data_IF_751502238141
#
_entry.id   IF_751502238141
#
_cell.length_a   1.000
_cell.length_b   1.000
_cell.length_c   1.000
_cell.angle_alpha   90.00
_cell.angle_beta   90.00
_cell.angle_gamma   90.00
#
_symmetry.space_group_name_H-M   'P 1'
#
loop_
_entity.id
_entity.type
_entity.pdbx_description
1 polymer ?
#
# COMPACT_ATOMS: atom_id res chain seq x y z
N UNK A 1 20.56 45.42 84.76
CA UNK A 1 20.28 44.83 85.24
C UNK A 1 18.63 45.64 84.61
N UNK A 2 17.93 44.56 84.21
CA UNK A 2 16.47 45.16 83.36
C UNK A 2 16.16 46.82 82.74
N UNK A 3 15.01 46.22 81.62
CA UNK A 3 14.33 47.53 80.90
C UNK A 3 15.18 49.19 80.37
N UNK A 4 14.48 49.53 79.11
CA UNK A 4 13.23 49.29 78.82
C UNK A 4 13.33 49.83 77.07
N UNK A 5 11.98 49.63 76.49
CA UNK A 5 11.47 50.00 75.23
C UNK A 5 11.42 49.67 73.71
N UNK A 6 10.31 49.85 72.83
CA UNK A 6 10.07 49.44 72.09
C UNK A 6 10.21 50.84 70.80
N UNK A 7 10.30 50.10 69.95
CA UNK A 7 9.89 51.35 68.30
C UNK A 7 9.82 50.22 67.35
N UNK A 8 8.75 50.86 66.28
CA UNK A 8 8.33 50.23 65.30
C UNK A 8 9.45 50.65 64.06
N UNK A 9 9.78 49.96 62.84
CA UNK A 9 9.63 50.49 61.64
C UNK A 9 9.99 49.06 60.39
N UNK A 10 9.63 48.37 59.89
CA UNK A 10 9.51 48.36 58.20
C UNK A 10 10.53 48.25 57.57
N UNK A 11 10.80 46.71 56.52
CA UNK A 11 10.64 46.60 55.18
C UNK A 11 12.25 46.89 54.62
N UNK A 12 12.84 45.61 53.89
CA UNK A 12 12.24 44.63 52.88
C UNK A 12 13.12 43.56 52.96
N UNK A 13 12.57 42.24 53.46
CA UNK A 13 14.21 40.99 52.83
C UNK A 13 13.04 40.56 51.85
N UNK A 14 13.93 39.92 50.46
CA UNK A 14 14.01 39.34 49.60
C UNK A 14 13.61 37.66 50.55
N UNK A 15 12.79 37.80 50.22
CA UNK A 15 12.17 35.87 50.38
C UNK A 15 13.02 35.22 49.58
N UNK A 16 14.34 34.12 49.77
CA UNK A 16 14.43 33.24 49.15
C UNK A 16 13.88 32.05 48.70
N UNK A 17 13.10 31.77 47.46
CA UNK A 17 12.52 31.03 46.56
C UNK A 17 13.10 29.55 46.71
N UNK A 18 12.98 29.23 47.47
CA UNK A 18 13.75 27.52 47.40
C UNK A 18 13.20 27.01 45.84
N UNK A 19 14.13 26.90 45.35
CA UNK A 19 13.75 26.58 43.57
C UNK A 19 13.66 25.14 43.56
N UNK A 20 12.43 24.60 44.02
CA UNK A 20 11.95 23.39 43.42
C UNK A 20 12.57 22.83 41.88
N UNK A 21 13.37 21.43 42.00
CA UNK A 21 13.73 21.12 41.39
C UNK A 21 12.77 20.41 39.74
N UNK A 22 13.04 21.00 38.65
CA UNK A 22 11.88 20.83 37.40
C UNK A 22 12.32 19.76 36.96
N UNK A 23 11.70 19.25 36.25
CA UNK A 23 12.06 17.65 35.94
C UNK A 23 11.87 18.10 34.49
N UNK A 24 13.03 17.11 33.89
CA UNK A 24 13.15 16.81 32.68
C UNK A 24 14.67 17.97 31.22
N UNK A 25 16.06 17.10 31.28
CA UNK A 25 16.69 17.46 30.75
C UNK A 25 16.21 17.09 29.73
N UNK A 26 15.88 18.21 28.42
CA UNK A 26 15.39 17.75 26.94
C UNK A 26 16.70 17.16 26.27
N UNK A 27 17.10 15.92 25.86
CA UNK A 27 17.59 15.28 24.77
C UNK A 27 17.28 15.24 23.81
N UNK A 28 17.29 15.98 22.49
CA UNK A 28 16.65 16.22 21.47
C UNK A 28 17.39 15.03 20.28
N UNK A 29 18.34 14.47 20.65
CA UNK A 29 18.86 13.45 19.73
C UNK A 29 18.56 12.31 20.30
N UNK A 30 18.24 11.83 21.40
CA UNK A 30 17.45 10.86 22.34
C UNK A 30 16.39 10.97 21.69
N UNK A 31 15.40 11.68 21.97
CA UNK A 31 14.08 11.48 21.62
C UNK A 31 13.91 11.58 19.84
N UNK A 32 14.64 12.10 19.18
CA UNK A 32 14.84 11.51 17.89
C UNK A 32 15.27 10.48 17.32
N UNK A 33 15.89 10.03 17.84
CA UNK A 33 16.74 8.82 17.83
C UNK A 33 15.46 7.40 18.03
N UNK A 34 14.54 7.35 18.97
CA UNK A 34 13.40 6.79 19.84
C UNK A 34 12.31 7.11 18.86
N UNK A 35 11.90 8.05 18.56
CA UNK A 35 10.66 8.26 17.04
C UNK A 35 11.28 7.70 16.00
N UNK A 36 13.00 7.06 15.64
CA UNK A 36 13.17 6.98 14.13
C UNK A 36 12.63 5.47 14.53
N UNK A 37 12.99 4.74 15.86
CA UNK A 37 13.23 3.21 15.80
C UNK A 37 11.48 2.97 15.92
N UNK A 38 10.99 3.63 17.09
CA UNK A 38 9.49 3.06 16.68
C UNK A 38 8.60 2.87 15.25
N UNK A 39 9.06 4.49 14.91
CA UNK A 39 8.37 4.36 13.51
C UNK A 39 9.06 3.14 12.74
N UNK A 40 10.24 2.76 12.74
CA UNK A 40 10.93 1.70 11.83
C UNK A 40 10.21 0.41 12.21
N UNK A 41 9.84 0.38 13.77
CA UNK A 41 8.83 -1.10 13.92
C UNK A 41 7.86 -1.03 13.65
N UNK A 42 6.86 0.30 13.97
CA UNK A 42 5.57 0.02 13.66
C UNK A 42 5.34 -0.15 11.92
N UNK A 43 5.95 0.67 11.21
CA UNK A 43 6.04 0.35 10.02
C UNK A 43 6.06 -0.49 9.57
N UNK A 44 7.33 -1.38 9.62
CA UNK A 44 7.32 -2.43 9.45
C UNK A 44 6.58 -3.94 9.87
N UNK A 45 5.81 -3.55 10.59
CA UNK A 45 4.77 -4.41 11.34
C UNK A 45 3.51 -3.94 10.70
N UNK A 46 2.78 -2.81 10.85
CA UNK A 46 1.49 -2.24 10.52
C UNK A 46 1.83 -1.66 8.76
N UNK A 47 2.72 -1.67 8.12
CA UNK A 47 2.41 -0.76 6.93
C UNK A 47 2.99 0.69 6.76
N UNK A 48 2.96 1.10 5.84
CA UNK A 48 3.12 2.84 5.97
C UNK A 48 1.47 3.23 6.54
N UNK A 49 0.37 2.82 5.69
CA UNK A 49 -1.00 3.04 5.68
C UNK A 49 -1.20 2.56 7.58
N UNK A 50 -1.40 1.70 7.80
CA UNK A 50 -1.54 1.06 9.21
C UNK A 50 -1.62 1.93 10.32
N UNK A 51 0.02 3.15 10.25
CA UNK A 51 0.62 3.52 11.25
C UNK A 51 0.26 5.11 11.46
N UNK A 52 -0.13 5.61 12.48
CA UNK A 52 -0.12 6.94 12.27
C UNK A 52 0.69 7.53 13.48
N UNK A 53 0.71 9.25 13.00
CA UNK A 53 1.91 10.09 14.03
C UNK A 53 1.75 9.63 15.89
N UNK A 54 0.92 9.66 15.95
CA UNK A 54 0.36 9.43 17.39
C UNK A 54 1.03 8.32 17.81
N UNK A 55 0.37 7.21 17.21
CA UNK A 55 0.91 5.77 17.70
C UNK A 55 2.44 5.68 18.15
N UNK A 56 3.30 6.17 16.94
CA UNK A 56 4.91 6.47 17.06
C UNK A 56 5.22 7.33 17.93
N UNK A 57 4.31 8.36 18.43
CA UNK A 57 4.54 9.05 19.20
C UNK A 57 4.35 8.80 20.53
N UNK A 58 3.51 8.13 20.81
CA UNK A 58 2.98 6.92 21.88
C UNK A 58 3.93 6.16 22.15
N UNK A 59 4.36 5.42 21.54
CA UNK A 59 5.64 3.94 21.53
C UNK A 59 7.15 5.01 21.94
N UNK A 60 7.03 6.14 21.18
CA UNK A 60 8.57 6.69 21.55
C UNK A 60 8.50 7.38 22.83
N UNK A 61 7.56 7.59 23.22
CA UNK A 61 7.36 8.78 24.76
C UNK A 61 7.43 10.14 24.51
N UNK A 62 7.57 10.15 23.50
CA UNK A 62 7.21 11.93 22.87
C UNK A 62 5.82 12.69 22.52
N UNK A 63 5.70 13.60 22.48
CA UNK A 63 4.72 14.44 22.28
C UNK A 63 4.42 14.42 20.56
N UNK A 64 3.10 14.08 19.56
CA UNK A 64 2.98 14.62 18.41
C UNK A 64 3.31 15.27 17.65
N UNK A 65 3.21 16.57 18.24
CA UNK A 65 3.98 17.99 18.56
C UNK A 65 5.27 18.08 18.01
N UNK A 66 6.01 17.07 18.53
CA UNK A 66 7.87 16.79 19.24
C UNK A 66 8.29 16.28 17.40
N UNK A 67 7.39 15.21 16.93
CA UNK A 67 7.44 14.12 15.95
C UNK A 67 7.19 15.05 14.48
N UNK A 68 6.26 16.15 14.48
CA UNK A 68 6.08 17.04 13.56
C UNK A 68 7.26 18.04 13.48
N UNK A 69 7.84 18.48 14.75
CA UNK A 69 8.87 19.44 14.68
C UNK A 69 10.09 18.74 13.82
N UNK A 70 10.36 17.56 14.05
CA UNK A 70 11.60 16.90 13.66
C UNK A 70 11.17 16.27 12.22
N UNK A 71 10.62 16.00 11.89
CA UNK A 71 10.27 15.52 10.60
C UNK A 71 9.56 16.34 9.44
N UNK A 72 8.41 16.87 10.07
CA UNK A 72 7.64 17.36 9.06
C UNK A 72 6.58 16.96 8.77
N UNK A 73 6.18 15.92 8.19
CA UNK A 73 4.90 15.01 8.00
C UNK A 73 5.51 13.60 7.78
N UNK A 74 4.18 12.77 8.17
CA UNK A 74 4.36 11.23 7.94
C UNK A 74 5.28 10.90 7.13
N UNK A 75 5.49 11.21 5.54
CA UNK A 75 6.16 11.28 4.77
C UNK A 75 7.44 11.55 4.94
N UNK A 76 8.15 12.43 5.71
CA UNK A 76 9.08 12.97 5.52
C UNK A 76 9.94 12.33 6.81
N UNK A 77 9.22 11.72 7.93
CA UNK A 77 9.00 10.61 8.98
C UNK A 77 9.66 9.52 7.87
N UNK A 78 8.72 8.48 7.20
CA UNK A 78 8.95 7.51 6.37
C UNK A 78 10.25 7.34 5.95
N UNK A 79 9.89 8.26 4.78
CA UNK A 79 10.97 8.52 4.03
C UNK A 79 12.81 8.46 4.81
N UNK A 80 12.69 9.03 6.30
CA UNK A 80 13.84 9.16 7.03
C UNK A 80 14.40 7.13 7.61
N UNK A 81 13.15 6.81 8.02
CA UNK A 81 13.04 5.79 8.66
C UNK A 81 13.59 4.33 7.49
N UNK A 82 12.85 4.88 6.13
CA UNK A 82 13.40 3.78 4.89
C UNK A 82 14.82 4.53 4.13
N UNK A 83 15.32 5.43 4.45
CA UNK A 83 16.24 6.43 4.02
C UNK A 83 17.30 5.19 3.74
N UNK A 84 17.74 4.51 4.20
CA UNK A 84 18.97 3.46 4.07
C UNK A 84 18.69 2.42 3.56
N UNK A 85 17.36 1.99 2.69
CA UNK A 85 16.94 0.70 2.48
C UNK A 85 17.26 0.34 1.02
N UNK A 86 17.71 1.30 0.01
CA UNK A 86 17.70 1.10 -1.45
C UNK A 86 19.01 0.74 -1.87
N UNK A 87 19.97 0.59 -1.32
CA UNK A 87 21.35 0.47 -1.54
C UNK A 87 22.38 0.96 -2.40
N UNK A 88 21.63 2.02 -2.82
CA UNK A 88 22.49 2.89 -4.16
C UNK A 88 22.83 3.94 -3.56
N UNK A 89 22.51 4.62 -2.38
CA UNK A 89 22.88 5.84 -2.40
C UNK A 89 24.38 6.19 -2.46
N UNK A 90 24.42 7.95 -2.84
CA UNK A 90 25.42 8.65 -3.16
C UNK A 90 26.54 8.02 -2.39
N UNK A 91 26.72 7.88 -1.65
CA UNK A 91 27.78 7.05 -0.52
C UNK A 91 28.38 5.57 -1.30
N UNK A 92 27.43 4.87 -1.17
CA UNK A 92 27.48 3.30 -2.43
C UNK A 92 28.19 3.89 -3.79
N UNK A 93 27.53 4.44 -4.63
CA UNK A 93 28.23 4.94 -5.64
C UNK A 93 29.45 5.65 -5.80
N UNK A 94 29.41 6.60 -4.59
CA UNK A 94 30.74 7.18 -4.71
C UNK A 94 32.18 6.32 -4.19
N UNK A 95 31.68 5.33 -3.31
CA UNK A 95 32.48 3.99 -2.74
C UNK A 95 32.71 3.39 -3.93
N UNK A 96 31.73 2.95 -4.80
CA UNK A 96 32.19 2.19 -5.95
C UNK A 96 33.03 2.94 -7.48
N UNK A 97 32.91 4.60 -7.50
CA UNK A 97 33.34 4.87 -8.19
C UNK A 97 34.76 5.32 -8.13
N UNK A 98 35.37 5.32 -6.92
CA UNK A 98 36.70 5.06 -6.43
C UNK A 98 37.39 4.01 -6.70
N UNK A 99 36.71 2.85 -7.77
CA UNK A 99 37.42 1.92 -8.26
C UNK A 99 36.63 1.81 -9.75
N UNK A 100 36.99 2.07 -10.07
CA UNK A 100 36.49 2.95 -11.38
C UNK A 100 36.29 1.91 -12.60
N UNK A 101 37.15 0.50 -12.67
CA UNK A 101 37.11 -0.59 -12.90
C UNK A 101 35.96 -1.78 -13.00
N UNK A 102 35.58 -1.77 -11.75
CA UNK A 102 34.19 -2.29 -11.55
C UNK A 102 33.33 -1.63 -10.73
N UNK A 103 32.68 -0.81 -11.31
CA UNK A 103 31.36 -0.27 -10.83
C UNK A 103 30.28 -1.09 -10.76
N UNK A 104 30.01 -1.88 -11.72
CA UNK A 104 29.06 -2.81 -12.07
C UNK A 104 28.72 -3.86 -10.64
N UNK A 105 30.32 -4.51 -10.53
CA UNK A 105 30.37 -5.52 -8.95
C UNK A 105 30.39 -4.74 -8.23
N UNK A 106 30.85 -3.84 -7.74
CA UNK A 106 30.96 -3.32 -6.53
C UNK A 106 29.30 -2.47 -6.16
N UNK A 107 28.38 -2.11 -7.28
CA UNK A 107 27.19 -1.97 -6.90
C UNK A 107 26.55 -3.52 -6.65
N UNK A 108 26.66 -4.30 -7.50
CA UNK A 108 25.88 -5.59 -7.75
C UNK A 108 26.36 -5.59 -6.09
N UNK A 109 27.16 -6.39 -5.54
CA UNK A 109 27.67 -6.65 -4.33
C UNK A 109 27.16 -6.04 -3.32
N UNK A 110 27.38 -4.77 -3.53
CA UNK A 110 27.21 -3.52 -1.81
C UNK A 110 25.64 -3.75 -1.77
N UNK A 111 24.37 -3.77 -3.07
CA UNK A 111 23.29 -3.75 -2.92
C UNK A 111 22.69 -4.90 -2.47
N UNK A 112 22.94 -6.20 -3.02
CA UNK A 112 22.94 -7.59 -2.55
C UNK A 112 22.87 -8.31 -1.17
N UNK A 113 23.99 -7.60 -0.56
CA UNK A 113 24.75 -7.45 1.08
C UNK A 113 23.61 -6.59 1.86
N UNK A 114 22.73 -5.14 1.46
CA UNK A 114 22.81 -4.74 2.05
C UNK A 114 20.95 -4.75 1.90
N UNK A 115 20.66 -5.38 0.95
CA UNK A 115 19.67 -6.87 1.10
C UNK A 115 19.28 -7.53 2.31
N UNK A 116 20.12 -8.46 2.10
CA UNK A 116 20.45 -9.35 3.00
C UNK A 116 20.63 -9.28 4.36
N UNK A 117 21.02 -8.28 4.66
CA UNK A 117 21.02 -7.45 6.08
C UNK A 117 19.85 -6.74 6.33
N UNK A 118 19.17 -6.51 5.82
CA UNK A 118 17.92 -5.75 5.92
C UNK A 118 17.16 -6.77 7.31
N UNK A 119 17.10 -5.91 8.35
CA UNK A 119 15.98 -6.46 9.56
C UNK A 119 14.96 -6.70 9.38
N UNK A 120 14.15 -8.24 9.80
CA UNK A 120 12.83 -8.51 9.24
C UNK A 120 11.97 -7.26 9.79
N UNK A 121 11.79 -6.30 10.16
CA UNK A 121 10.81 -5.40 10.74
C UNK A 121 11.09 -3.88 9.83
N UNK A 122 12.02 -4.32 8.43
CA UNK A 122 12.47 -3.34 7.89
C UNK A 122 11.27 -2.51 7.34
N UNK A 123 10.87 -1.63 7.18
CA UNK A 123 9.74 -0.93 6.48
C UNK A 123 9.50 -0.73 5.06
N UNK A 124 11.05 -1.24 4.10
CA UNK A 124 10.94 -1.22 2.70
C UNK A 124 9.99 -2.62 2.18
N UNK A 125 9.80 -3.31 2.71
CA UNK A 125 9.78 -4.63 1.90
C UNK A 125 7.64 -4.41 2.09
N UNK A 126 7.21 -3.69 3.39
CA UNK A 126 6.45 -3.15 4.00
C UNK A 126 5.50 -2.49 2.68
N UNK A 127 6.42 -1.22 2.50
CA UNK A 127 5.86 -0.18 1.51
C UNK A 127 6.07 -0.98 -0.41
N UNK A 128 6.85 -1.34 0.04
CA UNK A 128 6.49 -2.20 -1.78
C UNK A 128 5.20 -2.97 -1.66
N UNK A 129 4.75 -4.34 -0.69
CA UNK A 129 3.73 -4.33 -0.84
C UNK A 129 2.54 -3.22 -0.21
N UNK A 130 2.81 -2.41 0.00
CA UNK A 130 1.88 -1.13 0.27
C UNK A 130 1.36 -0.37 -1.27
N UNK A 131 2.64 -0.19 -1.77
CA UNK A 131 1.97 0.66 -3.19
C UNK A 131 1.13 -0.28 -3.90
N UNK A 132 1.13 -1.68 -3.78
CA UNK A 132 0.12 -2.18 -4.54
C UNK A 132 -1.48 -1.84 -4.38
N UNK A 133 -1.91 -1.40 -5.04
CA UNK A 133 -3.50 -1.00 -4.62
C UNK A 133 -3.72 0.10 -3.74
N UNK A 134 -2.30 1.03 -3.34
CA UNK A 134 -2.52 1.92 -2.36
C UNK A 134 -1.87 3.39 -2.81
N UNK A 135 -2.65 4.27 -3.82
CA UNK A 135 -1.73 5.34 -4.81
C UNK A 135 -0.88 6.14 -4.04
N UNK A 136 -0.76 6.56 -2.72
CA UNK A 136 -0.10 7.55 -1.82
C UNK A 136 0.89 6.38 -1.24
N UNK A 137 0.93 5.03 -1.54
CA UNK A 137 2.44 4.54 -0.71
C UNK A 137 2.95 4.06 -2.48
N UNK A 138 2.79 4.17 -3.46
CA UNK A 138 2.91 3.87 -4.66
C UNK A 138 3.21 5.63 -5.10
N UNK A 139 3.28 6.16 -5.03
CA UNK A 139 3.70 7.67 -5.01
C UNK A 139 4.55 8.33 -3.92
N UNK A 140 5.08 7.69 -2.76
CA UNK A 140 5.59 7.62 -1.64
C UNK A 140 6.98 6.88 -2.38
N UNK A 141 6.64 5.76 -2.46
CA UNK A 141 7.87 4.51 -3.31
C UNK A 141 8.21 5.42 -4.81
N UNK A 142 7.57 5.91 -5.61
CA UNK A 142 7.90 6.75 -6.76
C UNK A 142 9.36 7.36 -6.28
N UNK A 143 8.21 8.42 -5.13
CA UNK A 143 9.56 9.81 -4.40
C UNK A 143 10.90 9.21 -4.07
N UNK A 144 10.86 8.03 -3.66
CA UNK A 144 12.08 7.67 -3.09
C UNK A 144 12.91 6.65 -3.87
N UNK A 145 12.22 6.15 -5.16
CA UNK A 145 13.12 5.48 -5.79
C UNK A 145 13.66 6.41 -6.31
N UNK A 146 12.87 7.65 -7.14
CA UNK A 146 13.95 8.63 -8.06
C UNK A 146 15.00 9.45 -7.62
N UNK A 147 14.90 9.64 -5.91
CA UNK A 147 15.52 10.19 -5.25
C UNK A 147 16.53 9.70 -4.58
N UNK A 148 16.66 8.29 -4.39
CA UNK A 148 17.33 7.42 -3.72
C UNK A 148 18.38 6.70 -4.43
N UNK A 149 18.20 6.24 -6.08
CA UNK A 149 18.24 5.66 -6.99
C UNK A 149 18.67 6.58 -8.44
N UNK A 150 17.00 6.91 -9.01
CA UNK A 150 16.94 7.75 -9.93
C UNK A 150 18.37 9.27 -9.95
N UNK A 151 18.35 9.86 -9.23
CA UNK A 151 19.03 11.19 -9.14
C UNK A 151 20.65 11.08 -9.12
N UNK A 152 21.04 9.82 -8.21
CA UNK A 152 22.45 9.56 -8.21
C UNK A 152 22.84 8.83 -9.40
N UNK A 153 22.11 7.99 -9.93
CA UNK A 153 22.36 7.20 -11.05
C UNK A 153 22.52 8.16 -12.04
N UNK A 154 21.97 9.18 -12.54
CA UNK A 154 21.59 10.06 -13.51
C UNK A 154 22.97 10.92 -13.44
N UNK A 155 23.06 11.48 -12.36
CA UNK A 155 24.72 11.96 -11.65
C UNK A 155 26.16 11.65 -12.15
N UNK A 156 26.21 9.97 -12.35
CA UNK A 156 26.99 9.27 -12.53
C UNK A 156 26.92 9.11 -14.15
N UNK A 157 25.68 8.95 -14.81
CA UNK A 157 25.80 8.48 -15.86
C UNK A 157 25.99 9.54 -16.95
N UNK A 158 25.65 10.74 -16.31
CA UNK A 158 25.66 12.10 -16.86
C UNK A 158 24.03 12.29 -17.44
N UNK A 159 24.36 13.74 -17.93
CA UNK A 159 22.65 14.08 -18.07
C UNK A 159 22.58 14.25 -19.79
N UNK A 160 22.38 13.09 -20.37
CA UNK A 160 22.00 12.42 -21.86
C UNK A 160 20.63 11.73 -22.03
N UNK A 161 19.75 12.19 -22.77
CA UNK A 161 18.84 10.91 -23.44
C UNK A 161 19.24 9.46 -23.07
N UNK A 162 20.32 8.86 -23.71
CA UNK A 162 20.84 7.95 -23.54
C UNK A 162 21.15 7.10 -22.22
N UNK A 163 21.99 8.08 -21.63
CA UNK A 163 22.28 8.25 -19.78
C UNK A 163 21.09 8.15 -19.32
N UNK A 164 19.70 8.78 -19.53
CA UNK A 164 18.56 8.46 -18.61
C UNK A 164 18.13 6.94 -18.80
N UNK A 165 18.02 6.60 -20.15
CA UNK A 165 17.58 5.17 -20.36
C UNK A 165 18.30 4.69 -20.04
N UNK A 166 19.91 4.38 -19.82
CA UNK A 166 20.59 3.31 -19.10
C UNK A 166 20.02 3.62 -17.64
N UNK A 167 20.46 4.63 -16.99
CA UNK A 167 19.93 4.98 -15.31
C UNK A 167 18.20 4.14 -15.15
N UNK A 168 17.44 4.35 -16.23
CA UNK A 168 15.92 3.60 -16.43
C UNK A 168 16.40 1.59 -16.38
N UNK A 169 16.71 1.35 -17.23
CA UNK A 169 17.98 -0.22 -17.14
C UNK A 169 18.47 -0.68 -16.16
N UNK A 170 18.98 0.06 -15.39
CA UNK A 170 19.80 -0.19 -14.29
C UNK A 170 18.83 -0.71 -12.88
N UNK A 171 18.08 0.89 -12.50
CA UNK A 171 16.82 0.52 -12.13
C UNK A 171 15.87 -0.65 -11.93
N UNK A 172 15.66 -0.76 -13.12
CA UNK A 172 14.69 -1.71 -13.63
C UNK A 172 15.26 -3.27 -13.50
N UNK A 173 16.39 -3.39 -13.85
CA UNK A 173 17.22 -4.62 -13.26
C UNK A 173 17.21 -4.99 -11.63
N UNK A 174 17.61 -3.89 -11.02
CA UNK A 174 17.81 -3.95 -9.26
C UNK A 174 16.66 -3.78 -8.64
N UNK A 175 15.45 -3.56 -9.37
CA UNK A 175 14.03 -3.50 -8.86
C UNK A 175 13.62 -4.93 -9.02
N UNK A 176 13.68 -5.63 -9.96
CA UNK A 176 13.88 -6.67 -10.75
C UNK A 176 14.35 -7.85 -9.39
N UNK A 177 15.44 -7.27 -9.30
CA UNK A 177 16.58 -8.88 -8.25
C UNK A 177 15.35 -8.64 -6.69
N UNK A 178 15.18 -7.11 -6.35
CA UNK A 178 14.28 -7.04 -5.24
C UNK A 178 13.29 -8.15 -5.20
N UNK A 179 12.26 -7.56 -6.23
CA UNK A 179 10.82 -8.23 -6.82
C UNK A 179 11.10 -10.14 -6.66
N UNK A 180 11.82 -10.74 -7.30
CA UNK A 180 12.21 -11.80 -7.93
C UNK A 180 13.13 -12.57 -6.04
N UNK A 181 13.94 -12.05 -5.35
CA UNK A 181 14.88 -12.85 -4.53
C UNK A 181 14.28 -12.74 -3.15
N UNK A 182 13.92 -11.39 -3.21
CA UNK A 182 13.25 -10.68 -1.55
C UNK A 182 11.75 -10.18 -1.50
N UNK A 183 11.35 -10.10 -2.37
CA UNK A 183 9.63 -10.27 -2.15
C UNK A 183 8.75 -11.35 -2.17
N UNK A 184 9.47 -11.72 -3.35
CA UNK A 184 7.93 -13.10 -3.93
C UNK A 184 9.17 -14.13 -3.61
N UNK A 185 10.42 -13.99 -3.25
CA UNK A 185 11.50 -15.06 -2.84
C UNK A 185 10.95 -16.24 -3.01
N UNK A 186 11.29 -16.67 -4.88
CA UNK A 186 11.37 -17.39 -5.77
C UNK A 186 11.99 -18.34 -5.82
N UNK A 187 12.30 -19.42 -5.39
CA UNK A 187 13.93 -20.32 -5.78
C UNK A 187 13.86 -20.62 -7.25
N UNK A 188 15.66 -20.58 -7.37
CA UNK A 188 16.44 -20.44 -6.25
C UNK A 188 16.97 -19.33 -6.29
N UNK A 189 15.93 -18.10 -6.87
CA UNK A 189 16.69 -16.97 -6.12
C UNK A 189 16.88 -16.36 -5.31
N UNK A 190 15.75 -17.12 -4.07
CA UNK A 190 15.87 -16.32 -2.61
C UNK A 190 17.00 -17.13 -2.08
N UNK A 191 17.65 -18.69 -2.28
CA UNK A 191 18.23 -19.54 -1.21
C UNK A 191 19.69 -19.30 -1.69
N UNK A 192 19.60 -19.00 -2.96
CA UNK A 192 21.15 -18.52 -3.63
C UNK A 192 21.78 -17.26 -2.79
N UNK A 193 23.25 -17.60 -2.69
CA UNK A 193 24.27 -16.89 -1.80
C UNK A 193 24.50 -15.29 -2.23
N UNK A 194 24.50 -14.61 -1.86
CA UNK A 194 24.91 -13.42 -2.89
C UNK A 194 26.38 -13.58 -2.83
N UNK A 195 27.13 -14.05 -2.69
CA UNK A 195 28.92 -13.91 -3.34
C UNK A 195 28.82 -14.74 -4.44
N UNK A 196 27.66 -16.01 -4.96
CA UNK A 196 27.37 -16.40 -5.98
C UNK A 196 26.26 -15.52 -7.50
N UNK A 197 25.39 -14.79 -6.52
CA UNK A 197 25.15 -14.06 -7.65
C UNK A 197 25.32 -12.72 -7.85
N UNK A 198 26.23 -12.05 -6.75
CA UNK A 198 26.39 -10.85 -7.40
C UNK A 198 27.46 -10.79 -8.62
N UNK A 199 28.74 -11.81 -8.86
CA UNK A 199 29.09 -11.71 -10.59
C UNK A 199 28.42 -12.10 -11.43
N UNK A 200 26.92 -12.53 -11.53
CA UNK A 200 26.19 -12.97 -12.65
C UNK A 200 25.32 -11.41 -12.70
N UNK A 201 25.18 -10.79 -11.95
CA UNK A 201 24.15 -9.21 -11.65
C UNK A 201 25.29 -8.08 -12.27
N UNK A 202 26.55 -8.39 -11.92
CA UNK A 202 27.49 -7.64 -12.33
C UNK A 202 27.67 -7.29 -13.45
N UNK A 203 27.57 -8.59 -14.50
CA UNK A 203 27.23 -8.49 -15.49
C UNK A 203 26.68 -7.95 -16.94
N UNK A 204 25.43 -8.45 -15.95
CA UNK A 204 24.14 -7.79 -16.47
C UNK A 204 23.96 -6.41 -16.20
N UNK A 205 24.47 -5.44 -15.09
CA UNK A 205 24.74 -4.34 -14.81
C UNK A 205 25.57 -3.87 -15.68
N UNK A 206 26.83 -4.39 -16.40
CA UNK A 206 27.69 -4.05 -17.07
C UNK A 206 27.53 -3.85 -18.23
N UNK A 207 26.22 -4.08 -19.06
CA UNK A 207 25.69 -4.30 -20.10
C UNK A 207 24.95 -2.91 -19.75
N UNK A 208 24.45 -2.72 -18.83
CA UNK A 208 23.07 -1.79 -18.50
C UNK A 208 24.03 -0.05 -18.73
N UNK A 209 25.29 -0.60 -17.82
CA UNK A 209 26.16 0.99 -17.96
C UNK A 209 26.57 1.01 -19.07
N UNK A 210 26.77 0.31 -20.10
CA UNK A 210 27.71 0.74 -21.10
C UNK A 210 28.13 -0.88 -22.46
N UNK A 211 27.34 -1.38 -21.94
CA UNK A 211 27.69 -2.30 -23.27
C UNK A 211 27.50 -1.73 -24.60
N UNK A 212 28.13 -1.42 -25.32
CA UNK A 212 28.52 -0.76 -26.55
C UNK A 212 27.93 -1.76 -27.62
N UNK A 213 26.52 -1.31 -28.27
CA UNK A 213 25.67 -2.05 -29.35
C UNK A 213 24.69 -2.45 -29.61
N UNK A 214 23.86 -2.39 -28.67
CA UNK A 214 22.50 -3.44 -28.07
C UNK A 214 20.96 -2.78 -28.37
N UNK A 215 21.31 -1.27 -28.52
CA UNK A 215 20.58 0.12 -28.65
C UNK A 215 19.90 1.00 -29.94
N UNK A 216 21.23 0.47 -30.20
CA UNK A 216 21.14 1.23 -31.98
C UNK A 216 20.03 0.44 -33.10
N UNK A 217 19.24 0.14 -32.80
CA UNK A 217 18.14 -0.38 -33.70
C UNK A 217 16.79 0.74 -32.97
N UNK A 218 16.86 1.39 -34.74
CA UNK A 218 15.88 2.64 -35.01
C UNK A 218 14.32 1.77 -34.21
N UNK A 219 13.72 2.53 -33.37
CA UNK A 219 12.28 1.68 -33.16
C UNK A 219 11.59 2.32 -34.70
N UNK A 220 10.78 1.02 -34.49
CA UNK A 220 10.41 0.71 -35.92
C UNK A 220 9.23 2.23 -35.94
N UNK A 221 9.11 2.68 -36.89
CA UNK A 221 7.64 4.01 -36.67
C UNK A 221 6.32 3.39 -36.40
N UNK A 222 5.44 3.93 -36.10
CA UNK A 222 4.37 2.92 -35.52
C UNK A 222 3.75 2.36 -37.16
N UNK A 223 2.99 0.85 -37.05
CA UNK A 223 2.42 0.80 -38.04
C UNK A 223 1.41 1.25 -38.73
N UNK A 224 1.77 1.52 -40.16
CA UNK A 224 0.69 2.39 -40.78
C UNK A 224 -0.33 1.63 -41.13
N UNK A 225 -1.27 2.46 -40.52
CA UNK A 225 -2.88 2.24 -40.78
C UNK A 225 -3.78 1.65 -41.71
N UNK A 226 -2.96 1.96 -43.01
CA UNK A 226 -3.17 1.86 -44.35
C UNK A 226 -2.81 0.58 -45.10
N UNK A 227 -2.47 -0.29 -44.27
CA UNK A 227 -1.90 -2.16 -44.58
C UNK A 227 -3.25 -2.61 -44.06
N UNK A 228 -3.76 -3.46 -45.69
CA UNK A 228 -4.73 -4.68 -44.83
C UNK A 228 -4.42 -5.78 -44.52
N UNK A 229 -5.16 -6.25 -43.62
CA UNK A 229 -5.07 -7.19 -42.44
C UNK A 229 -4.67 -8.49 -43.28
N UNK A 230 -3.93 -9.35 -43.28
CA UNK A 230 -4.09 -10.90 -44.40
C UNK A 230 -4.66 -11.43 -42.93
N UNK A 231 -5.58 -12.01 -43.97
CA UNK A 231 -6.41 -13.25 -42.94
C UNK A 231 -6.01 -14.62 -42.99
N UNK A 232 -6.32 -15.33 -42.26
CA UNK A 232 -5.40 -16.63 -41.92
C UNK A 232 -6.25 -17.87 -43.05
N UNK A 233 -5.62 -18.64 -43.77
CA UNK A 233 -6.85 -19.62 -44.17
C UNK A 233 -7.44 -20.37 -42.93
N UNK A 234 -9.08 -20.99 -43.42
CA UNK A 234 -9.34 -22.00 -42.53
C UNK A 234 -9.13 -23.09 -42.85
N UNK A 235 -8.54 -23.98 -41.63
CA UNK A 235 -8.65 -25.38 -41.70
C UNK A 235 -9.52 -26.16 -41.37
N UNK A 236 -10.02 -26.84 -42.78
CA UNK A 236 -11.09 -27.68 -42.86
C UNK A 236 -11.07 -28.99 -41.72
N UNK A 237 -12.13 -29.16 -41.05
CA UNK A 237 -13.04 -30.04 -41.01
C UNK A 237 -12.82 -31.49 -41.69
N UNK A 238 -12.47 -32.66 -41.76
CA UNK A 238 -13.52 -34.07 -41.37
C UNK A 238 -11.62 -35.16 -41.15
N UNK A 239 -12.46 -35.48 -40.27
CA UNK A 239 -12.68 -37.29 -40.28
C UNK A 239 -12.47 -37.83 -38.59
N UNK A 240 -13.36 -38.82 -38.32
CA UNK A 240 -13.67 -39.47 -36.87
C UNK A 240 -12.40 -40.73 -36.81
N UNK A 241 -12.44 -40.83 -35.69
CA UNK A 241 -11.63 -41.80 -34.83
C UNK A 241 -12.54 -42.54 -33.86
N UNK A 242 -13.22 -44.06 -34.11
CA UNK A 242 -14.22 -44.90 -33.46
C UNK A 242 -13.18 -45.38 -32.17
N UNK A 243 -13.32 -45.48 -31.17
CA UNK A 243 -12.97 -46.60 -30.39
C UNK A 243 -13.22 -46.28 -28.74
N UNK A 244 -14.36 -47.14 -28.20
CA UNK A 244 -14.97 -47.23 -27.73
C UNK A 244 -13.95 -48.16 -26.05
N UNK A 245 -13.97 -47.58 -25.10
CA UNK A 245 -13.81 -47.61 -23.62
C UNK A 245 -15.04 -48.86 -23.07
N UNK A 246 -15.09 -50.12 -22.31
CA UNK A 246 -15.95 -50.66 -21.74
C UNK A 246 -15.79 -50.23 -20.27
N UNK A 247 -17.61 -49.91 -19.65
CA UNK A 247 -18.01 -49.67 -18.45
C UNK A 247 -17.47 -50.10 -17.09
N UNK A 248 -17.68 -49.99 -15.91
CA UNK A 248 -16.96 -50.09 -14.52
C UNK A 248 -17.26 -49.08 -13.33
N UNK A 249 -18.80 -48.84 -13.10
CA UNK A 249 -19.26 -48.68 -11.76
C UNK A 249 -18.97 -47.72 -11.07
N UNK A 250 -19.63 -47.16 -10.25
CA UNK A 250 -20.31 -45.83 -9.33
C UNK A 250 -19.70 -46.09 -8.35
N UNK A 251 -20.08 -44.32 -7.98
CA UNK A 251 -19.86 -44.07 -6.57
C UNK A 251 -18.47 -43.15 -5.64
N UNK A 252 -18.12 -41.53 -6.62
CA UNK A 252 -18.36 -40.65 -5.56
C UNK A 252 -18.82 -39.40 -6.25
N UNK A 253 -19.84 -38.97 -6.07
CA UNK A 253 -19.66 -37.05 -6.77
C UNK A 253 -18.94 -36.08 -6.20
N UNK A 254 -18.09 -36.32 -6.73
CA UNK A 254 -17.09 -35.17 -6.53
C UNK A 254 -17.13 -34.28 -7.43
N UNK A 255 -17.12 -32.72 -6.74
CA UNK A 255 -17.53 -31.70 -7.73
C UNK A 255 -16.91 -31.72 -8.70
N UNK A 256 -17.11 -30.94 -10.17
CA UNK A 256 -16.22 -31.27 -11.39
C UNK A 256 -15.15 -30.30 -11.24
N UNK A 257 -14.02 -31.02 -11.34
CA UNK A 257 -12.62 -30.83 -11.69
C UNK A 257 -13.07 -29.29 -12.28
N UNK A 258 -12.39 -27.85 -11.88
CA UNK A 258 -12.68 -26.48 -12.14
C UNK A 258 -11.65 -27.12 -13.69
N UNK A 259 -11.95 -26.20 -14.80
CA UNK A 259 -10.88 -26.51 -15.84
C UNK A 259 -9.53 -26.52 -15.88
N UNK A 260 -9.19 -26.67 -16.11
CA UNK A 260 -7.69 -26.58 -16.67
C UNK A 260 -7.28 -25.76 -17.87
N UNK A 261 -7.83 -24.65 -17.70
CA UNK A 261 -7.16 -23.56 -18.63
C UNK A 261 -5.88 -22.25 -17.96
N UNK A 262 -4.96 -22.28 -18.59
CA UNK A 262 -3.83 -21.57 -18.19
C UNK A 262 -3.59 -20.61 -17.82
N UNK A 263 -4.48 -20.11 -17.47
CA UNK A 263 -4.96 -18.62 -17.47
C UNK A 263 -5.54 -18.18 -15.17
N UNK A 264 -5.78 -19.15 -15.12
CA UNK A 264 -5.88 -19.48 -13.59
C UNK A 264 -4.77 -18.37 -12.61
N UNK A 265 -4.82 -17.76 -12.29
CA UNK A 265 -4.52 -16.57 -10.99
C UNK A 265 -3.63 -17.31 -10.22
N UNK A 266 -2.28 -17.23 -10.25
CA UNK A 266 -1.11 -17.99 -9.21
C UNK A 266 -1.73 -17.89 -8.07
N UNK A 267 -2.12 -17.10 -7.82
CA UNK A 267 -3.03 -17.32 -6.25
C UNK A 267 -4.29 -16.71 -6.66
N UNK A 268 -5.26 -17.64 -5.66
CA UNK A 268 -6.48 -17.51 -5.41
C UNK A 268 -6.70 -16.42 -4.50
N UNK A 269 -5.69 -15.77 -3.91
CA UNK A 269 -5.99 -14.12 -3.44
C UNK A 269 -5.81 -13.10 -4.63
N UNK A 270 -4.56 -13.50 -4.96
CA UNK A 270 -4.17 -12.28 -6.30
C UNK A 270 -5.61 -12.24 -6.98
N UNK A 271 -6.08 -13.51 -7.82
CA UNK A 271 -7.43 -13.38 -8.59
C UNK A 271 -8.37 -12.20 -7.85
N UNK A 272 -8.68 -12.72 -6.33
CA UNK A 272 -9.65 -12.16 -5.87
C UNK A 272 -9.30 -10.61 -5.60
N UNK A 273 -8.29 -10.14 -5.48
CA UNK A 273 -7.94 -8.61 -5.44
C UNK A 273 -7.52 -7.97 -6.60
N UNK A 274 -7.50 -8.76 -7.82
CA UNK A 274 -7.80 -7.81 -9.13
C UNK A 274 -8.81 -7.87 -9.37
N UNK A 275 -10.02 -9.04 -9.21
CA UNK A 275 -11.13 -8.96 -9.33
C UNK A 275 -11.85 -7.53 -8.46
N UNK A 276 -11.53 -7.95 -7.25
CA UNK A 276 -12.39 -7.03 -6.37
C UNK A 276 -11.73 -4.93 -7.15
N UNK A 277 -10.80 -5.22 -7.22
CA UNK A 277 -9.82 -3.87 -8.20
C UNK A 277 -10.92 -3.50 -9.34
N UNK A 278 -10.70 -4.28 -10.06
CA UNK A 278 -11.28 -4.12 -11.45
C UNK A 278 -12.96 -3.37 -10.78
N UNK A 279 -13.79 -4.25 -10.17
CA UNK A 279 -14.96 -3.93 -9.59
C UNK A 279 -15.37 -2.72 -8.63
N UNK A 280 -14.49 -2.45 -8.36
CA UNK A 280 -14.05 -0.67 -7.47
C UNK A 280 -13.50 0.12 -8.80
N UNK A 281 -13.12 0.25 -10.08
CA UNK A 281 -13.01 0.96 -10.86
C UNK A 281 -14.14 1.10 -11.67
N UNK A 282 -15.15 0.00 -11.69
CA UNK A 282 -16.31 0.06 -12.36
C UNK A 282 -17.14 0.70 -11.64
N UNK A 283 -17.32 0.70 -10.08
CA UNK A 283 -18.42 1.08 -8.94
C UNK A 283 -17.75 3.00 -9.03
N UNK A 284 -16.64 2.84 -8.59
CA UNK A 284 -15.90 4.41 -8.76
C UNK A 284 -16.62 5.52 -10.09
N UNK A 285 -16.82 4.98 -10.92
CA UNK A 285 -17.17 5.62 -12.72
C UNK A 285 -18.58 5.68 -12.14
N UNK A 286 -19.17 4.43 -12.06
CA UNK A 286 -20.87 4.80 -11.61
C UNK A 286 -21.15 5.52 -10.55
N UNK A 287 -20.97 5.83 -9.59
CA UNK A 287 -21.55 6.77 -8.59
C UNK A 287 -20.98 7.96 -8.78
N UNK A 288 -19.26 8.55 -9.67
CA UNK A 288 -18.78 9.27 -9.75
C UNK A 288 -20.04 10.17 -10.32
N UNK A 289 -20.89 9.37 -11.85
CA UNK A 289 -22.09 10.01 -12.34
C UNK A 289 -23.07 10.77 -11.92
N UNK A 290 -23.41 10.13 -10.28
CA UNK A 290 -23.99 10.91 -9.54
C UNK A 290 -23.31 11.83 -8.61
N UNK A 291 -22.57 12.66 -8.99
CA UNK A 291 -21.98 13.66 -7.79
C UNK A 291 -21.39 13.51 -6.85
N UNK A 292 -21.15 11.46 -6.27
CA UNK A 292 -20.82 11.64 -5.52
C UNK A 292 -19.50 11.05 -5.19
N UNK A 293 -18.32 11.21 -4.38
CA UNK A 293 -17.53 9.84 -4.08
C UNK A 293 -17.49 8.60 -3.77
N UNK A 294 -16.38 7.62 -4.23
CA UNK A 294 -17.07 6.12 -3.72
C UNK A 294 -17.30 6.06 -2.98
N UNK A 295 -15.92 6.80 -1.69
CA UNK A 295 -16.25 6.77 -0.11
C UNK A 295 -17.72 7.11 0.80
N UNK A 296 -17.90 7.84 0.10
CA UNK A 296 -19.03 8.74 0.45
C UNK A 296 -20.08 7.73 -0.24
N UNK A 297 -20.30 7.22 -1.51
CA UNK A 297 -21.02 6.05 -1.74
C UNK A 297 -20.96 5.21 -0.51
N UNK A 298 -20.38 4.55 -0.12
CA UNK A 298 -20.20 3.54 1.16
C UNK A 298 -20.58 3.75 2.28
N UNK A 299 -20.99 5.29 2.28
CA UNK A 299 -21.40 5.86 3.88
C UNK A 299 -23.13 5.31 3.70
N UNK A 300 -23.51 5.88 2.32
CA UNK A 300 -25.09 6.05 1.78
C UNK A 300 -25.94 4.35 1.80
N UNK A 301 -24.81 3.71 1.53
CA UNK A 301 -24.82 1.68 1.24
C UNK A 301 -25.15 1.27 2.73
N UNK A 302 -23.92 1.91 3.72
CA UNK A 302 -24.05 1.24 4.54
C UNK A 302 -25.40 1.31 5.87
N UNK A 303 -25.85 3.00 5.43
CA UNK A 303 -27.11 3.30 5.81
C UNK A 303 -27.95 2.62 5.64
N UNK A 304 -28.35 2.88 4.34
CA UNK A 304 -29.09 2.01 3.57
C UNK A 304 -29.86 1.16 3.78
N UNK A 305 -28.49 -0.08 3.96
CA UNK A 305 -28.37 -1.50 4.28
C UNK A 305 -29.02 -2.11 6.03
N UNK A 306 -28.97 -1.22 6.90
CA UNK A 306 -29.61 -0.94 7.92
C UNK A 306 -31.26 -1.35 8.24
N UNK A 307 -31.69 -0.93 7.46
CA UNK A 307 -32.83 -0.58 6.82
C UNK A 307 -33.64 1.07 7.52
N UNK A 308 -34.83 1.02 7.66
CA UNK A 308 -35.40 1.92 8.29
C UNK A 308 -35.17 1.88 10.23
N UNK A 309 -34.98 3.20 10.70
CA UNK A 309 -34.71 4.69 9.87
C UNK A 309 -32.97 4.84 9.49
N UNK A 310 -32.61 3.53 8.83
CA UNK A 310 -31.17 4.61 7.85
C UNK A 310 -30.59 4.80 9.05
N UNK A 311 -30.31 4.48 10.35
CA UNK A 311 -29.41 4.96 11.34
C UNK A 311 -28.48 4.38 12.06
N UNK A 312 -27.38 4.83 11.78
CA UNK A 312 -25.91 4.36 12.40
C UNK A 312 -25.03 4.86 13.29
N UNK A 313 -24.27 4.54 14.14
CA UNK A 313 -23.18 5.00 14.65
C UNK A 313 -22.23 5.37 13.12
N UNK A 314 -21.08 6.91 13.80
CA UNK A 314 -20.29 6.80 12.89
C UNK A 314 -19.21 5.77 12.95
N UNK A 315 -19.13 5.31 14.36
CA UNK A 315 -18.33 3.74 14.64
C UNK A 315 -18.61 2.79 13.93
N UNK A 316 -20.28 2.42 14.03
CA UNK A 316 -20.93 1.43 13.60
C UNK A 316 -20.47 1.46 11.27
N UNK A 317 -20.96 2.62 10.79
CA UNK A 317 -20.76 2.95 9.46
C UNK A 317 -19.09 2.66 8.98
N UNK A 318 -17.75 2.90 9.74
CA UNK A 318 -16.65 2.71 9.61
C UNK A 318 -16.17 0.80 9.77
N UNK A 319 -16.40 0.61 10.64
CA UNK A 319 -16.68 -1.09 10.53
C UNK A 319 -17.25 -1.18 9.33
N UNK A 320 -18.60 -1.21 9.12
CA UNK A 320 -19.32 -1.64 7.65
C UNK A 320 -18.70 -1.35 6.39
N UNK A 321 -17.67 -0.33 6.33
CA UNK A 321 -17.34 0.15 5.29
C UNK A 321 -15.84 -0.83 5.04
N UNK A 322 -15.26 -1.53 6.19
CA UNK A 322 -13.90 -2.14 6.16
C UNK A 322 -13.02 -1.13 5.82
N UNK A 323 -12.98 0.31 6.15
CA UNK A 323 -11.93 0.87 6.45
C UNK A 323 -11.74 1.46 7.49
N UNK A 324 -10.69 1.79 8.07
CA UNK A 324 -10.46 2.18 9.62
C UNK A 324 -11.06 4.24 9.97
N UNK A 325 -10.96 4.27 10.63
CA UNK A 325 -11.96 5.46 10.76
C UNK A 325 -11.07 6.73 10.17
N UNK A 326 -10.15 6.67 9.41
CA UNK A 326 -9.66 8.12 8.86
C UNK A 326 -10.09 8.06 7.60
N UNK A 327 -10.59 9.28 7.58
CA UNK A 327 -11.72 9.62 6.38
C UNK A 327 -13.10 9.96 6.37
N UNK A 328 -13.86 9.13 7.04
CA UNK A 328 -15.00 8.79 7.01
C UNK A 328 -16.25 10.40 7.64
N UNK A 329 -15.31 10.91 8.55
CA UNK A 329 -15.70 12.11 9.04
C UNK A 329 -15.77 13.12 7.75
N UNK A 330 -15.09 12.91 6.77
CA UNK A 330 -14.87 14.33 5.60
C UNK A 330 -15.85 14.04 4.69
N UNK A 331 -16.35 12.75 4.58
CA UNK A 331 -17.51 12.15 3.45
C UNK A 331 -18.33 12.63 3.71
N UNK A 332 -18.85 12.16 5.52
CA UNK A 332 -20.24 12.04 5.64
C UNK A 332 -20.41 14.03 6.03
N UNK A 333 -19.31 14.88 6.07
CA UNK A 333 -19.38 16.03 5.93
C UNK A 333 -19.87 16.14 4.83
N UNK A 334 -19.51 16.18 3.85
CA UNK A 334 -19.96 16.19 2.24
C UNK A 334 -21.25 16.04 2.25
N UNK A 335 -21.13 14.54 2.87
CA UNK A 335 -22.62 14.12 2.39
C UNK A 335 -23.93 14.96 3.14
N UNK A 336 -23.46 15.74 4.23
CA UNK A 336 -24.34 16.29 5.21
C UNK A 336 -24.48 18.12 4.52
N UNK A 337 -23.30 18.81 3.90
CA UNK A 337 -23.50 19.90 3.57
C UNK A 337 -24.33 19.74 1.90
N UNK A 338 -24.06 18.35 1.34
CA UNK A 338 -25.14 17.83 0.40
C UNK A 338 -26.69 17.14 0.88
N UNK A 339 -27.23 17.70 2.08
CA UNK A 339 -28.41 17.42 2.28
C UNK A 339 -28.98 15.50 2.33
N UNK A 340 -27.75 15.15 2.16
CA UNK A 340 -28.04 13.46 1.59
C UNK A 340 -27.95 12.71 3.15
N UNK A 341 -27.33 13.12 4.22
CA UNK A 341 -27.54 12.53 5.69
C UNK A 341 -27.51 13.71 6.51
N UNK A 342 -28.36 13.48 7.69
CA UNK A 342 -28.14 13.85 9.01
C UNK A 342 -28.07 13.69 10.15
N UNK A 343 -27.09 14.38 10.89
CA UNK A 343 -26.19 14.11 11.86
C UNK A 343 -26.58 14.43 13.52
N UNK A 344 -26.94 13.79 14.61
CA UNK A 344 -27.51 14.03 15.89
C UNK A 344 -26.52 13.00 16.65
N UNK A 345 -26.32 14.10 17.45
CA UNK A 345 -25.48 13.67 18.87
C UNK A 345 -26.18 13.02 19.67
N UNK A 346 -25.52 11.83 20.54
CA UNK A 346 -26.43 11.16 21.56
C UNK A 346 -26.75 12.44 22.65
N UNK A 347 -28.19 11.96 22.72
CA UNK A 347 -27.81 12.48 24.54
C UNK A 347 -27.66 12.30 25.89
N UNK A 348 -26.84 11.25 26.01
CA UNK A 348 -26.77 10.61 26.85
C UNK A 348 -24.85 10.31 26.70
N UNK A 349 -24.55 10.40 25.69
CA UNK A 349 -22.96 10.41 25.42
C UNK A 349 -22.81 11.29 24.02
N UNK A 350 -22.75 12.53 24.81
CA UNK A 350 -21.91 13.39 23.54
C UNK A 350 -20.90 12.87 22.22
N UNK A 351 -20.10 11.94 22.84
CA UNK A 351 -18.90 11.61 21.85
C UNK A 351 -19.46 10.49 21.04
N UNK A 352 -20.88 10.05 21.24
CA UNK A 352 -21.45 8.95 19.90
C UNK A 352 -22.22 10.11 18.58
N UNK A 353 -21.83 9.49 17.57
CA UNK A 353 -22.55 10.69 16.40
C UNK A 353 -23.05 9.48 15.34
N UNK A 354 -24.74 9.67 15.64
CA UNK A 354 -25.81 8.89 15.04
C UNK A 354 -25.75 9.78 13.61
N UNK A 355 -25.90 9.52 12.63
CA UNK A 355 -25.68 9.15 10.80
C UNK A 355 -27.50 8.36 10.44
N UNK A 356 -27.71 9.88 10.00
CA UNK A 356 -29.31 9.02 9.23
C UNK A 356 -29.13 9.52 7.61
N UNK A 357 -30.07 8.88 6.85
CA UNK A 357 -29.78 9.25 5.56
C UNK A 357 -31.10 10.27 5.68
N UNK A 358 -31.14 11.17 5.15
CA UNK A 358 -32.30 11.77 4.72
C UNK A 358 -33.16 11.24 3.66
N UNK A 359 -34.41 11.45 3.00
CA UNK A 359 -35.18 11.39 2.09
C UNK A 359 -34.71 11.22 1.08
N UNK A 360 -33.91 12.41 0.72
CA UNK A 360 -33.11 12.84 -0.49
C UNK A 360 -31.87 11.24 -0.39
N UNK A 361 -31.18 11.91 0.09
CA UNK A 361 -30.06 10.48 0.79
C UNK A 361 -30.65 9.30 0.11
N UNK A 362 -31.47 8.74 0.76
CA UNK A 362 -32.54 7.32 0.43
C UNK A 362 -33.06 7.01 -0.99
N UNK A 363 -33.65 8.24 -1.66
CA UNK A 363 -33.60 8.16 -2.99
C UNK A 363 -32.16 7.66 -3.81
N UNK A 364 -31.04 8.92 -3.71
CA UNK A 364 -29.58 8.59 -4.71
C UNK A 364 -29.35 7.44 -3.99
N UNK A 365 -29.31 6.52 -2.84
CA UNK A 365 -29.27 5.46 -2.73
C UNK A 365 -29.91 4.26 -3.40
N UNK A 366 -31.07 4.58 -3.47
CA UNK A 366 -31.78 3.67 -4.32
C UNK A 366 -31.77 3.57 -5.57
N UNK A 367 -31.36 4.84 -6.37
CA UNK A 367 -30.97 4.92 -7.70
C UNK A 367 -29.72 4.32 -7.61
N UNK A 368 -28.43 4.40 -7.07
CA UNK A 368 -27.34 3.98 -7.63
C UNK A 368 -27.57 2.58 -7.15
N UNK A 369 -28.02 1.67 -6.21
CA UNK A 369 -28.03 0.60 -6.23
C UNK A 369 -28.77 -0.32 -7.26
N UNK A 370 -29.98 0.29 -7.79
CA UNK A 370 -30.99 -0.28 -9.33
C UNK A 370 -29.90 -0.07 -10.00
N UNK A 371 -28.86 0.80 -10.40
CA UNK A 371 -27.70 0.99 -11.80
C UNK A 371 -26.77 -0.03 -11.40
N UNK A 372 -25.83 -0.09 -9.87
CA UNK A 372 -25.19 -1.28 -9.48
C UNK A 372 -26.00 -2.76 -9.68
N UNK A 373 -27.27 -3.42 -9.80
CA UNK A 373 -27.48 -4.63 -9.39
C UNK A 373 -28.14 -4.82 -11.21
N UNK A 374 -28.24 -3.82 -12.39
CA UNK A 374 -28.37 -4.51 -13.70
C UNK A 374 -26.83 -4.35 -14.16
N UNK A 375 -25.62 -3.69 -13.64
CA UNK A 375 -24.44 -4.01 -13.56
C UNK A 375 -24.09 -5.36 -13.07
N UNK A 376 -24.13 -5.75 -11.76
CA UNK A 376 -23.56 -7.08 -11.22
C UNK A 376 -24.56 -8.02 -12.11
N UNK A 377 -25.56 -7.88 -12.65
CA UNK A 377 -26.52 -8.58 -13.60
C UNK A 377 -26.04 -9.25 -14.80
N UNK A 378 -25.04 -8.16 -15.27
CA UNK A 378 -24.16 -8.00 -16.60
C UNK A 378 -23.06 -8.96 -16.37
N UNK A 379 -22.36 -8.21 -15.60
CA UNK A 379 -20.90 -8.66 -14.84
C UNK A 379 -21.13 -10.62 -14.79
N UNK A 380 -22.08 -10.66 -13.94
CA UNK A 380 -22.13 -12.38 -13.84
C UNK A 380 -22.93 -12.60 -14.80
N UNK A 381 -23.00 -12.22 -16.28
CA UNK A 381 -23.78 -13.20 -17.47
C UNK A 381 -23.36 -14.65 -17.83
N UNK A 382 -21.90 -13.88 -17.82
CA UNK A 382 -21.11 -15.46 -17.99
C UNK A 382 -21.27 -16.77 -16.89
N UNK A 383 -22.11 -16.64 -15.87
CA UNK A 383 -22.04 -17.65 -14.69
C UNK A 383 -23.14 -17.98 -14.61
N UNK A 384 -23.38 -19.46 -14.77
CA UNK A 384 -24.79 -19.93 -14.69
C UNK A 384 -25.59 -19.60 -12.84
N UNK A 385 -26.30 -20.51 -12.92
CA UNK A 385 -27.12 -19.46 -11.57
C UNK A 385 -26.45 -20.50 -10.24
N UNK A 386 -26.40 -21.66 -10.54
CA UNK A 386 -25.22 -22.69 -9.93
C UNK A 386 -23.97 -22.57 -9.84
N UNK A 387 -23.51 -22.02 -10.69
CA UNK A 387 -21.96 -21.21 -10.28
C UNK A 387 -21.91 -20.28 -9.40
N UNK A 388 -22.83 -19.37 -9.51
CA UNK A 388 -23.38 -17.68 -8.92
C UNK A 388 -23.46 -18.20 -7.42
N UNK A 389 -24.50 -19.19 -6.79
CA UNK A 389 -24.73 -19.83 -5.82
C UNK A 389 -23.49 -20.59 -4.87
N UNK A 390 -22.80 -21.57 -5.87
CA UNK A 390 -21.80 -21.92 -5.46
C UNK A 390 -20.67 -20.88 -5.20
N UNK A 391 -19.99 -20.09 -5.81
CA UNK A 391 -19.43 -18.84 -5.41
C UNK A 391 -19.66 -17.60 -4.21
N UNK A 392 -21.20 -17.62 -3.96
CA UNK A 392 -21.29 -17.10 -2.63
C UNK A 392 -21.19 -17.88 -1.78
N UNK A 393 -21.31 -19.24 -1.59
CA UNK A 393 -20.96 -20.33 -0.35
C UNK A 393 -19.62 -19.94 -0.34
N UNK A 394 -18.69 -20.47 -1.32
CA UNK A 394 -17.14 -20.22 -1.47
C UNK A 394 -16.63 -19.16 -0.79
N UNK A 395 -17.36 -17.81 -1.27
CA UNK A 395 -17.12 -16.19 -0.79
C UNK A 395 -17.46 -15.67 0.77
N UNK A 396 -18.44 -16.54 1.34
CA UNK A 396 -19.07 -16.77 1.94
C UNK A 396 -18.13 -17.65 3.38
N UNK A 397 -17.57 -18.63 3.02
CA UNK A 397 -16.98 -19.85 3.79
C UNK A 397 -15.27 -18.85 3.80
N UNK A 398 -14.63 -18.36 2.95
CA UNK A 398 -13.71 -17.86 3.15
C UNK A 398 -13.94 -16.62 3.76
N UNK A 399 -14.57 -15.82 3.69
CA UNK A 399 -15.21 -14.63 4.57
C UNK A 399 -15.26 -14.79 6.35
N UNK A 400 -15.55 -15.65 6.66
CA UNK A 400 -16.14 -16.48 7.74
C UNK A 400 -14.18 -16.73 8.52
N UNK A 401 -13.62 -17.71 7.76
CA UNK A 401 -12.06 -17.87 7.98
C UNK A 401 -11.08 -16.87 8.22
N UNK A 402 -11.44 -16.01 7.53
CA UNK A 402 -10.79 -14.07 7.87
C UNK A 402 -11.35 -13.66 8.98
N UNK A 403 -12.86 -13.34 9.13
CA UNK A 403 -12.97 -12.71 10.12
C UNK A 403 -12.57 -13.60 11.75
N UNK A 404 -12.27 -14.66 11.41
CA UNK A 404 -12.36 -15.95 12.61
C UNK A 404 -10.65 -15.24 13.42
N UNK A 405 -9.94 -14.65 12.79
CA UNK A 405 -8.64 -14.73 13.13
C UNK A 405 -7.27 -15.90 12.43
N UNK A 406 -6.80 -15.72 11.66
CA UNK A 406 -6.29 -16.68 11.16
C UNK A 406 -5.30 -17.33 12.91
N UNK A 407 -5.69 -18.04 13.19
CA UNK A 407 -4.37 -18.88 14.40
C UNK A 407 -3.00 -18.35 13.98
N UNK A 408 -2.77 -18.12 14.88
CA UNK A 408 -1.14 -17.40 15.01
C UNK A 408 -0.65 -19.06 14.87
N UNK A 409 0.35 -19.43 13.95
CA UNK A 409 0.78 -20.78 14.14
C UNK A 409 2.57 -20.50 13.94
#
# INVERSE_FOLDING_TARGET
MNDCFYEHSFNVRHVDAENKRRPGSHDPEGNRRAVLEAARRLFGAHGYKGVGIRAIAAEAGVTPGLVMAYFGTKDGLFREVVGGGTGVSEEVLSAAARDTDDLPGALARTYLDRWDRLPPQDPWPALIRSAVGHAPSAELLRTILEKQVGEPLTRLLGASPEAEVRAALVRSVLFGVIMERYLFAHEPAASVPTAALAPALADVLATAFGGAGALSSPLMPPPDASRPRRTCPEASRDEPLSGGLPAGSPDRETAPPFPEDDDSPSSLFAGLSDIAARHRTVLGRTVRAYGISLPAYHVLAALRDVGEPYRRTTGDVAAAVGGGPGGLTQHADRLEAAGLVRRERDRDDRRIVHLFLTPEGVELADRIRGVRADQERELLAGLSLAERRQLTVLLTALGRTLGAGVPER
#
